data_IF_079466332328
#
_entry.id   IF_079466332328
#
_cell.length_a   1.000
_cell.length_b   1.000
_cell.length_c   1.000
_cell.angle_alpha   90.00
_cell.angle_beta   90.00
_cell.angle_gamma   90.00
#
_symmetry.space_group_name_H-M   'P 1'
#
loop_
_entity.id
_entity.type
_entity.pdbx_description
1 polymer ?
#
# COMPACT_ATOMS: atom_id res chain seq x y z
N UNK A 1 23.51 27.76 -24.57
CA UNK A 1 22.70 27.02 -24.20
C UNK A 1 22.93 25.21 -24.02
N UNK A 2 23.57 24.52 -24.77
CA UNK A 2 23.35 23.30 -24.98
C UNK A 2 24.70 22.87 -23.67
N UNK A 3 25.36 23.35 -23.06
CA UNK A 3 25.83 23.35 -21.84
C UNK A 3 25.11 23.03 -20.82
N UNK A 4 24.19 24.65 -20.71
CA UNK A 4 23.25 24.29 -19.40
C UNK A 4 22.11 23.43 -19.55
N UNK A 5 21.83 23.13 -20.32
CA UNK A 5 20.78 21.71 -20.88
C UNK A 5 21.65 20.45 -20.34
N UNK A 6 23.18 20.11 -20.55
CA UNK A 6 23.66 18.87 -20.09
C UNK A 6 23.70 19.02 -18.91
N UNK A 7 23.86 20.16 -17.64
CA UNK A 7 23.86 20.25 -16.25
C UNK A 7 22.68 19.79 -15.74
N UNK A 8 21.47 20.66 -16.45
CA UNK A 8 20.31 20.55 -16.12
C UNK A 8 19.61 19.10 -16.13
N UNK A 9 20.11 18.42 -16.92
CA UNK A 9 20.15 16.96 -17.11
C UNK A 9 20.80 15.95 -16.15
N UNK A 10 22.09 16.48 -16.18
CA UNK A 10 22.58 15.33 -14.64
C UNK A 10 22.11 15.62 -13.79
N UNK A 11 21.88 17.16 -13.16
CA UNK A 11 20.94 17.04 -11.70
C UNK A 11 20.03 16.41 -11.86
N UNK A 12 19.02 16.58 -12.46
CA UNK A 12 17.72 15.67 -12.68
C UNK A 12 18.32 14.85 -12.41
N UNK A 13 19.41 13.70 -13.17
CA UNK A 13 19.45 12.40 -13.00
C UNK A 13 19.95 11.94 -11.57
N UNK A 14 20.80 12.68 -11.16
CA UNK A 14 21.69 12.92 -9.88
C UNK A 14 20.29 12.66 -8.76
N UNK A 15 19.24 13.75 -8.88
CA UNK A 15 18.14 13.89 -7.98
C UNK A 15 17.16 12.70 -7.80
N UNK A 16 17.12 12.54 -8.88
CA UNK A 16 16.20 11.08 -9.45
C UNK A 16 16.59 9.86 -8.58
N UNK A 17 17.76 9.87 -8.61
CA UNK A 17 18.85 8.68 -8.56
C UNK A 17 18.92 8.47 -6.72
N UNK A 18 19.11 9.39 -6.40
CA UNK A 18 19.45 9.76 -4.83
C UNK A 18 17.88 9.63 -4.22
N UNK A 19 16.97 10.40 -4.75
CA UNK A 19 15.45 10.01 -4.40
C UNK A 19 15.01 8.53 -4.15
N UNK A 20 15.51 7.68 -5.26
CA UNK A 20 15.35 6.17 -5.22
C UNK A 20 15.79 5.64 -4.66
N UNK A 21 17.30 5.82 -4.37
CA UNK A 21 18.39 4.90 -3.20
C UNK A 21 17.56 5.13 -1.71
N UNK A 22 16.85 6.83 -1.53
CA UNK A 22 16.04 6.75 -0.29
C UNK A 22 14.79 5.78 -0.23
N UNK A 23 14.11 6.31 -1.24
CA UNK A 23 12.69 5.33 -1.41
C UNK A 23 12.95 3.81 -1.38
N UNK A 24 13.89 3.30 -1.89
CA UNK A 24 14.90 2.18 -1.42
C UNK A 24 14.80 1.56 0.44
N UNK A 25 15.75 2.43 0.31
CA UNK A 25 16.37 2.37 1.82
C UNK A 25 15.09 2.38 2.90
N UNK A 26 13.97 3.62 2.65
CA UNK A 26 12.90 3.65 3.32
C UNK A 26 12.02 2.35 3.39
N UNK A 27 11.90 1.86 2.29
CA UNK A 27 10.48 0.31 1.96
C UNK A 27 11.50 -0.78 2.60
N UNK A 28 12.42 -0.59 2.81
CA UNK A 28 13.02 -1.81 3.70
C UNK A 28 13.29 -1.73 4.89
N UNK A 29 13.31 -0.65 5.50
CA UNK A 29 13.34 -0.44 6.84
C UNK A 29 12.33 0.64 7.59
N UNK A 30 10.69 -0.15 7.27
CA UNK A 30 9.73 0.13 8.19
C UNK A 30 10.15 -0.20 9.94
N UNK A 31 9.86 0.42 10.90
CA UNK A 31 9.78 0.40 11.91
C UNK A 31 8.86 -1.57 12.25
N UNK A 32 9.08 -2.33 13.03
CA UNK A 32 7.87 -3.02 13.46
C UNK A 32 6.49 -2.69 13.54
N UNK A 33 5.79 -3.41 13.51
CA UNK A 33 4.25 -3.33 13.40
C UNK A 33 3.58 -2.89 14.69
N UNK A 34 3.57 -1.76 15.07
CA UNK A 34 2.87 -1.37 15.98
C UNK A 34 1.55 -2.05 16.55
N UNK A 35 2.06 -3.18 17.73
CA UNK A 35 1.06 -3.40 18.55
C UNK A 35 -0.56 -3.28 19.02
N UNK A 36 -0.45 -1.98 18.38
CA UNK A 36 -2.26 -1.00 18.88
C UNK A 36 -2.99 -1.49 18.48
N UNK A 37 -4.06 -1.61 18.87
CA UNK A 37 -5.69 -2.20 18.15
C UNK A 37 -5.88 -0.79 17.13
N UNK A 38 -6.48 -1.19 16.16
CA UNK A 38 -7.12 0.00 14.90
C UNK A 38 -8.52 -0.26 15.02
N UNK A 39 -9.68 0.63 14.61
CA UNK A 39 -11.01 0.20 14.28
C UNK A 39 -11.49 -0.45 13.20
N UNK A 40 -10.09 -0.85 12.15
CA UNK A 40 -10.39 -1.74 11.40
C UNK A 40 -8.85 -1.58 10.43
N UNK A 41 -8.80 -3.06 9.74
CA UNK A 41 -7.93 -3.18 8.75
C UNK A 41 -8.15 -2.98 7.51
N UNK A 42 -7.64 -2.30 6.66
CA UNK A 42 -7.58 -2.19 5.23
C UNK A 42 -6.74 -3.08 4.86
N UNK A 43 -6.54 -3.90 3.57
CA UNK A 43 -6.03 -4.89 3.04
C UNK A 43 -6.42 -4.03 1.24
N UNK A 44 -4.90 -4.29 0.56
CA UNK A 44 -4.86 -3.43 -0.73
C UNK A 44 -4.58 -5.05 -1.97
N UNK A 45 -5.89 -5.22 -2.32
CA UNK A 45 -5.32 -6.73 -3.47
C UNK A 45 -4.23 -6.09 -4.64
N UNK A 46 -4.06 -7.23 -5.10
CA UNK A 46 -2.91 -6.84 -6.30
C UNK A 46 -1.41 -7.20 -6.01
N UNK A 47 -1.06 -7.76 -4.74
CA UNK A 47 0.15 -8.51 -4.26
C UNK A 47 -0.10 -9.71 -3.37
N UNK A 48 0.81 -10.77 -3.03
CA UNK A 48 0.51 -11.84 -2.34
C UNK A 48 0.67 -11.85 -1.08
N UNK A 49 0.15 -12.64 -0.43
CA UNK A 49 0.45 -12.73 1.35
C UNK A 49 -0.42 -11.64 1.82
N UNK A 50 -0.87 -10.13 1.39
CA UNK A 50 -1.16 -9.28 1.92
C UNK A 50 -2.77 -9.45 2.69
N UNK A 51 -3.39 -10.05 1.77
CA UNK A 51 -5.04 -10.77 2.34
C UNK A 51 -4.57 -11.86 3.47
N UNK A 52 -3.82 -13.06 3.93
CA UNK A 52 -3.52 -13.70 4.09
C UNK A 52 -3.26 -13.03 5.83
N UNK A 53 -2.19 -11.94 5.67
CA UNK A 53 -1.24 -11.42 6.88
C UNK A 53 -3.11 -10.54 7.50
N UNK A 54 -3.93 -10.10 6.22
CA UNK A 54 -4.88 -8.90 7.32
C UNK A 54 -6.02 -9.66 7.75
N UNK A 55 -5.94 -11.29 7.20
CA UNK A 55 -6.92 -12.52 8.04
C UNK A 55 -6.39 -13.07 9.33
N UNK A 56 -5.30 -12.94 9.19
CA UNK A 56 -3.94 -13.32 10.57
C UNK A 56 -4.35 -12.01 11.67
N UNK A 57 -4.31 -10.76 10.98
CA UNK A 57 -4.67 -9.44 12.23
C UNK A 57 -5.93 -9.57 12.76
N UNK A 58 -6.80 -9.55 11.79
CA UNK A 58 -7.95 -10.02 12.10
C UNK A 58 -8.78 -11.04 13.40
N UNK A 59 -8.10 -12.22 13.11
CA UNK A 59 -8.02 -13.14 14.11
C UNK A 59 -7.44 -13.37 15.46
N UNK A 60 -5.91 -12.48 15.02
CA UNK A 60 -5.73 -12.15 16.61
C UNK A 60 -6.21 -10.47 17.28
N UNK A 61 -7.58 -10.30 16.96
CA UNK A 61 -7.84 -9.35 17.30
C UNK A 61 -7.17 -7.85 17.51
N UNK A 62 -6.47 -7.76 15.79
CA UNK A 62 -5.83 -6.09 15.97
C UNK A 62 -7.20 -5.01 15.57
N UNK A 63 -8.14 -5.32 15.14
CA UNK A 63 -9.09 -4.96 14.89
C UNK A 63 -10.51 -5.13 14.88
N UNK A 64 -11.30 -4.80 15.25
CA UNK A 64 -12.83 -5.34 14.78
C UNK A 64 -13.68 -5.76 13.54
N UNK A 65 -12.66 -5.08 12.04
CA UNK A 65 -13.32 -4.66 11.14
C UNK A 65 -12.00 -5.21 10.27
N UNK A 66 -12.34 -5.89 8.91
CA UNK A 66 -11.47 -5.94 7.93
C UNK A 66 -11.99 -5.55 6.36
N UNK A 67 -11.74 -4.53 5.73
CA UNK A 67 -12.14 -4.25 4.46
C UNK A 67 -11.21 -4.43 3.26
N UNK A 68 -11.60 -5.27 2.45
CA UNK A 68 -10.35 -5.63 1.20
C UNK A 68 -10.76 -5.03 0.05
N UNK A 69 -10.14 -4.36 0.10
CA UNK A 69 -10.11 -3.18 -1.35
C UNK A 69 -9.85 -3.91 -2.93
N UNK A 70 -10.26 -3.26 -3.89
CA UNK A 70 -9.81 -3.99 -4.79
C UNK A 70 -10.09 -5.55 -5.44
N UNK A 71 -11.69 -6.05 -5.02
CA UNK A 71 -11.56 -7.11 -5.27
C UNK A 71 -12.26 -7.94 -6.15
N UNK A 72 -11.71 -8.41 -7.70
CA UNK A 72 -12.43 -8.89 -8.37
C UNK A 72 -13.91 -9.46 -8.41
N UNK A 73 -15.06 -8.98 -8.88
CA UNK A 73 -16.16 -8.39 -9.15
C UNK A 73 -16.38 -10.54 -8.68
N UNK A 74 -17.39 -11.25 -8.57
CA UNK A 74 -17.77 -12.69 -7.90
C UNK A 74 -16.89 -13.23 -7.06
N UNK A 75 -16.03 -12.83 -6.19
CA UNK A 75 -15.06 -13.18 -5.62
C UNK A 75 -15.83 -13.16 -4.36
N UNK A 76 -16.03 -14.83 -3.95
CA UNK A 76 -16.43 -14.69 -1.98
C UNK A 76 -15.52 -14.71 -1.55
N UNK A 77 -15.79 -14.63 0.13
CA UNK A 77 -14.78 -14.33 1.03
C UNK A 77 -14.46 -15.85 1.70
N UNK A 78 -15.63 -17.20 0.64
CA UNK A 78 -14.93 -18.27 0.81
C UNK A 78 -13.60 -18.73 -0.37
N UNK A 79 -13.80 -18.10 -1.43
CA UNK A 79 -12.94 -18.41 -2.56
C UNK A 79 -11.44 -17.50 -1.96
N UNK A 80 -11.62 -16.23 -1.20
CA UNK A 80 -10.89 -16.20 -0.53
C UNK A 80 -10.13 -16.85 0.48
N UNK A 81 -10.54 -17.46 1.10
CA UNK A 81 -10.27 -18.36 2.26
C UNK A 81 -9.70 -19.45 1.41
N UNK A 82 -10.05 -20.33 0.48
CA UNK A 82 -9.88 -21.48 -0.73
C UNK A 82 -8.34 -20.82 -1.20
N UNK A 83 -8.02 -19.63 -2.27
CA UNK A 83 -7.55 -19.45 -2.71
C UNK A 83 -6.52 -18.92 -2.03
N UNK A 84 -6.19 -18.13 -1.26
CA UNK A 84 -5.22 -17.96 0.00
C UNK A 84 -4.76 -18.67 0.71
N UNK A 85 -5.17 -19.87 0.95
CA UNK A 85 -5.41 -20.71 2.58
C UNK A 85 -4.81 -20.04 3.80
N UNK A 86 -5.91 -19.35 3.95
CA UNK A 86 -6.46 -18.54 4.93
C UNK A 86 -7.73 -18.77 5.55
N UNK A 87 -7.79 -19.09 7.20
CA UNK A 87 -8.93 -19.46 7.81
C UNK A 87 -9.01 -18.78 8.66
N UNK A 88 -10.54 -17.96 8.27
CA UNK A 88 -11.23 -16.59 9.22
C UNK A 88 -12.09 -17.84 10.61
N UNK A 89 -11.24 -16.89 11.20
CA UNK A 89 -11.37 -18.20 12.73
C UNK A 89 -12.60 -17.13 13.91
N UNK A 90 -13.17 -15.91 13.18
CA UNK A 90 -13.65 -15.17 13.65
C UNK A 90 -14.87 -14.51 13.57
N UNK A 91 -15.77 -13.86 14.19
CA UNK A 91 -16.89 -13.31 13.72
C UNK A 91 -17.18 -12.25 13.18
N UNK A 92 -15.84 -11.18 13.43
CA UNK A 92 -15.45 -10.13 13.63
C UNK A 92 -15.60 -9.88 11.81
N UNK A 93 -16.75 -8.92 11.77
CA UNK A 93 -16.68 -7.76 10.32
C UNK A 93 -15.59 -8.18 9.18
N UNK A 94 -16.09 -9.07 8.50
CA UNK A 94 -15.30 -9.01 7.14
C UNK A 94 -15.90 -8.34 5.41
N UNK A 95 -15.45 -7.00 4.92
CA UNK A 95 -16.32 -6.75 3.74
C UNK A 95 -15.66 -6.81 2.31
N UNK A 96 -15.69 -6.78 1.97
CA UNK A 96 -15.20 -7.16 -0.14
C UNK A 96 -16.01 -5.58 -0.52
N UNK A 97 -14.49 -5.09 -1.06
CA UNK A 97 -14.75 -3.79 -1.76
C UNK A 97 -14.15 -3.97 -3.73
N UNK A 98 -15.27 -3.47 -4.50
CA UNK A 98 -15.34 -5.08 -5.71
C UNK A 98 -15.21 -3.66 -6.87
N UNK A 99 -15.42 -2.03 -6.65
CA UNK A 99 -15.48 -0.94 -7.24
C UNK A 99 -14.12 -0.35 -8.04
N UNK A 100 -12.61 -0.92 -7.35
CA UNK A 100 -11.71 -0.61 -7.79
C UNK A 100 -10.66 -0.91 -8.26
N UNK A 101 -10.12 -0.40 -9.17
CA UNK A 101 -8.95 -1.29 -10.18
C UNK A 101 -7.69 -0.66 -10.24
N UNK A 102 -7.40 0.20 -9.64
CA UNK A 102 -6.45 1.34 -9.02
C UNK A 102 -6.10 1.66 -7.21
N UNK A 103 -4.94 2.41 -7.22
CA UNK A 103 -4.52 2.52 -5.84
C UNK A 103 -5.35 4.16 -5.40
N UNK A 104 -5.80 4.99 -6.65
CA UNK A 104 -6.52 6.07 -5.98
C UNK A 104 -7.69 5.57 -6.61
N UNK A 105 -8.60 4.59 -6.76
CA UNK A 105 -9.80 4.24 -6.73
C UNK A 105 -9.68 3.18 -5.64
N UNK A 106 -8.52 2.87 -5.00
CA UNK A 106 -8.67 1.88 -3.43
C UNK A 106 -8.67 3.04 -2.45
N UNK A 107 -8.13 3.92 -2.19
CA UNK A 107 -8.51 5.11 -1.67
C UNK A 107 -9.51 5.88 -1.63
N UNK A 108 -10.42 5.84 -2.55
CA UNK A 108 -11.84 6.34 -2.23
C UNK A 108 -13.00 5.19 -2.37
N UNK A 109 -12.47 4.27 -2.59
CA UNK A 109 -13.58 2.92 -2.16
C UNK A 109 -13.58 3.13 -0.38
N UNK A 110 -12.18 3.02 0.13
CA UNK A 110 -11.78 2.86 1.79
C UNK A 110 -12.93 4.21 2.28
N UNK A 111 -12.36 5.26 1.76
CA UNK A 111 -12.73 6.62 2.34
C UNK A 111 -14.74 6.25 2.45
N UNK A 112 -15.00 6.01 0.91
CA UNK A 112 -15.91 5.89 1.43
C UNK A 112 -17.09 4.70 2.48
N UNK A 113 -16.11 4.00 2.37
CA UNK A 113 -16.61 2.42 3.54
C UNK A 113 -16.20 2.66 5.17
N UNK A 114 -15.33 4.20 5.27
CA UNK A 114 -14.99 4.56 6.50
C UNK A 114 -15.83 5.23 6.92
N UNK A 115 -16.31 6.40 6.16
CA UNK A 115 -17.31 7.67 6.20
C UNK A 115 -18.80 6.01 6.69
N UNK A 116 -19.08 5.83 5.90
CA UNK A 116 -20.30 4.92 6.20
C UNK A 116 -20.26 4.27 7.67
N UNK A 117 -19.02 3.85 7.99
CA UNK A 117 -18.76 3.02 9.34
C UNK A 117 -18.51 3.91 10.30
N UNK A 118 -18.20 5.28 10.28
CA UNK A 118 -17.31 5.82 11.19
C UNK A 118 -16.54 5.83 12.05
N UNK A 119 -14.92 5.36 11.23
CA UNK A 119 -13.79 4.88 11.36
C UNK A 119 -13.18 5.67 11.42
N UNK A 120 -12.27 6.15 11.90
CA UNK A 120 -10.95 7.12 11.72
C UNK A 120 -9.40 6.43 12.24
N UNK A 121 -9.31 5.14 12.82
CA UNK A 121 -8.11 4.67 12.75
C UNK A 121 -7.97 3.39 12.23
N UNK A 122 -7.23 3.66 11.18
CA UNK A 122 -6.74 1.95 10.49
C UNK A 122 -5.31 1.53 10.33
N UNK A 123 -5.47 -0.08 9.86
CA UNK A 123 -4.62 -0.28 9.91
C UNK A 123 -4.41 -1.53 8.39
N UNK A 124 -3.10 -0.53 8.28
CA UNK A 124 -2.81 -0.67 6.68
C UNK A 124 -2.14 -1.43 5.93
N UNK A 125 -2.67 -3.12 5.41
CA UNK A 125 -1.25 -4.01 4.94
C UNK A 125 -1.59 -3.84 3.68
N UNK A 126 -0.07 -3.96 3.42
CA UNK A 126 0.08 -3.70 1.64
C UNK A 126 1.85 -3.48 2.00
N UNK A 127 1.89 -4.18 0.44
CA UNK A 127 3.51 -4.74 0.29
C UNK A 127 4.29 -3.44 0.62
N UNK A 128 5.32 -3.67 1.16
CA UNK A 128 6.49 -2.45 1.62
C UNK A 128 6.83 -1.48 1.01
N UNK A 129 6.59 -2.10 -0.71
CA UNK A 129 7.08 -0.87 -2.18
C UNK A 129 6.00 -0.74 -1.91
N UNK A 130 4.84 -0.52 -2.01
CA UNK A 130 3.66 0.35 -2.59
C UNK A 130 2.95 1.01 -0.99
N UNK A 131 3.77 0.97 0.30
CA UNK A 131 3.31 1.76 1.11
C UNK A 131 3.27 3.06 1.14
N UNK A 132 4.64 4.25 0.70
CA UNK A 132 4.26 5.22 0.17
C UNK A 132 3.20 5.60 -0.71
N UNK A 133 3.17 5.26 -1.63
CA UNK A 133 2.38 5.58 -2.85
C UNK A 133 0.85 5.37 -1.97
N UNK A 134 0.24 4.27 -1.53
CA UNK A 134 -0.69 4.05 -0.65
C UNK A 134 -1.04 5.41 0.62
N UNK A 135 -0.40 5.79 0.80
CA UNK A 135 -0.42 6.87 2.05
C UNK A 135 -0.57 8.84 1.62
N UNK A 136 0.25 8.57 0.47
CA UNK A 136 0.00 9.98 -0.57
C UNK A 136 -1.75 9.88 -0.89
N UNK A 137 -2.28 8.46 -1.22
CA UNK A 137 -3.35 8.44 -1.89
C UNK A 137 -4.45 8.42 -0.73
N UNK A 138 -4.17 7.59 -0.01
CA UNK A 138 -5.03 7.82 1.66
C UNK A 138 -5.19 9.00 1.96
N UNK A 139 -3.99 9.94 2.30
CA UNK A 139 -3.71 11.75 3.08
C UNK A 139 -4.65 12.17 1.84
N UNK A 140 -4.73 12.18 0.74
CA UNK A 140 -5.02 12.92 -0.19
C UNK A 140 -6.91 12.79 0.18
N UNK A 141 -7.15 11.64 0.28
CA UNK A 141 -9.04 11.06 0.32
C UNK A 141 -9.04 11.90 2.05
N UNK A 142 -8.27 11.44 3.11
CA UNK A 142 -8.78 11.88 4.20
C UNK A 142 -7.49 12.46 4.79
N UNK A 143 -7.13 13.56 5.27
CA UNK A 143 -6.13 14.21 6.26
C UNK A 143 -5.91 13.94 7.29
N UNK A 144 -7.15 13.52 7.87
CA UNK A 144 -7.09 13.16 9.52
C UNK A 144 -7.11 11.64 9.90
N UNK A 145 -7.38 10.95 8.44
CA UNK A 145 -7.15 9.28 9.16
C UNK A 145 -5.85 9.26 9.71
N UNK A 146 -5.88 8.28 10.81
CA UNK A 146 -4.65 7.92 11.70
C UNK A 146 -4.26 6.33 10.86
N UNK A 147 -3.24 6.49 10.23
CA UNK A 147 -2.62 5.21 9.80
C UNK A 147 -1.71 4.59 10.79
N UNK A 148 -1.86 2.92 11.21
CA UNK A 148 -0.97 2.32 11.26
C UNK A 148 -0.78 1.35 10.21
N UNK A 149 0.70 1.76 9.89
CA UNK A 149 1.37 0.74 8.59
C UNK A 149 1.75 -0.57 8.75
N UNK A 150 1.49 -1.84 8.66
CA UNK A 150 1.50 -2.63 8.15
C UNK A 150 2.09 -3.47 6.96
N UNK A 151 3.46 -3.45 6.93
CA UNK A 151 4.34 -4.07 5.79
C UNK A 151 4.21 -5.29 5.32
N UNK A 152 3.80 -6.20 4.33
CA UNK A 152 3.98 -6.66 4.04
C UNK A 152 5.56 -7.53 3.07
N UNK A 153 6.31 -7.63 3.35
CA UNK A 153 7.62 -7.91 2.78
C UNK A 153 7.29 -9.20 1.68
N UNK A 154 7.43 -9.11 0.11
CA UNK A 154 7.45 -10.21 -0.24
C UNK A 154 8.79 -10.55 -0.98
N UNK A 155 8.48 -11.82 -0.55
CA UNK A 155 9.92 -12.67 -1.10
C UNK A 155 9.83 -12.79 -2.37
N UNK A 156 9.57 -12.34 -3.44
CA UNK A 156 10.30 -11.98 -4.75
C UNK A 156 11.12 -10.81 -5.04
N UNK A 157 10.89 -10.04 -3.84
CA UNK A 157 12.09 -8.91 -3.99
C UNK A 157 13.16 -9.08 -2.96
N UNK A 158 14.15 -9.35 -4.12
CA UNK A 158 15.54 -9.48 -3.32
C UNK A 158 15.87 -8.43 -2.49
N UNK A 159 16.31 -8.31 -1.12
CA UNK A 159 16.91 -7.30 -0.70
C UNK A 159 18.13 -6.65 -1.60
N UNK A 160 18.79 -7.78 -1.87
CA UNK A 160 19.78 -7.43 -3.50
C UNK A 160 19.24 -7.05 -4.60
N UNK A 161 18.14 -5.82 -4.09
CA UNK A 161 17.45 -5.47 -6.00
C UNK A 161 18.16 -5.37 -6.73
N UNK A 162 19.19 -4.63 -6.79
CA UNK A 162 20.27 -4.81 -7.80
C UNK A 162 20.70 -6.11 -8.68
N UNK A 163 20.76 -7.04 -8.25
CA UNK A 163 21.11 -7.99 -8.38
C UNK A 163 19.63 -9.11 -9.31
N UNK A 164 18.74 -8.46 -8.89
CA UNK A 164 17.80 -9.17 -9.63
C UNK A 164 16.60 -7.91 -10.80
N UNK A 165 17.03 -8.16 -12.01
CA UNK A 165 16.28 -7.27 -13.14
C UNK A 165 14.48 -6.83 -12.88
N UNK A 166 14.03 -8.16 -12.37
CA UNK A 166 12.13 -7.82 -11.82
C UNK A 166 12.15 -7.24 -10.92
N UNK A 167 13.28 -7.14 -9.67
CA UNK A 167 13.29 -6.94 -8.78
C UNK A 167 13.42 -4.79 -8.60
N UNK A 168 14.22 -4.71 -9.30
CA UNK A 168 14.79 -3.74 -10.02
C UNK A 168 13.39 -2.77 -10.83
N UNK A 169 12.73 -3.09 -11.63
CA UNK A 169 11.88 -2.61 -12.30
C UNK A 169 10.61 -2.53 -11.22
N UNK A 170 10.47 -3.03 -10.62
CA UNK A 170 9.17 -3.17 -10.34
C UNK A 170 9.41 -2.06 -8.99
N UNK A 171 10.73 -1.87 -7.93
CA UNK A 171 10.59 -1.06 -7.02
C UNK A 171 10.92 0.66 -8.05
N UNK A 172 11.55 0.79 -9.26
CA UNK A 172 11.68 1.90 -10.07
C UNK A 172 10.22 2.26 -10.60
N UNK A 173 9.54 1.49 -11.31
CA UNK A 173 8.34 1.76 -11.46
C UNK A 173 7.29 2.28 -9.98
N UNK A 174 7.55 1.95 -9.01
CA UNK A 174 6.43 1.87 -7.47
C UNK A 174 7.42 3.40 -7.24
N UNK A 175 8.30 3.57 -7.45
CA UNK A 175 9.03 5.15 -7.12
C UNK A 175 8.63 6.04 -8.09
N UNK A 176 8.61 5.87 -9.17
CA UNK A 176 8.32 6.68 -10.67
C UNK A 176 6.57 7.71 -9.79
N UNK A 177 5.64 5.88 -9.60
CA UNK A 177 4.55 6.33 -9.36
C UNK A 177 4.08 7.08 -8.30
N UNK A 178 5.00 6.94 -6.98
CA UNK A 178 5.11 7.75 -6.10
C UNK A 178 5.36 9.30 -6.10
N UNK A 179 6.41 9.13 -7.21
CA UNK A 179 6.86 10.69 -7.10
C UNK A 179 5.95 11.00 -8.29
N UNK A 180 4.53 10.67 -9.08
CA UNK A 180 3.68 11.18 -9.65
C UNK A 180 3.25 11.73 -8.86
N UNK A 181 2.33 10.86 -8.04
CA UNK A 181 1.55 11.05 -6.51
C UNK A 181 1.54 12.38 -5.79
N UNK A 182 3.14 11.58 -5.18
CA UNK A 182 3.83 13.19 -4.45
C UNK A 182 3.74 14.54 -5.05
N UNK A 183 3.91 14.81 -6.38
CA UNK A 183 4.30 16.07 -7.17
C UNK A 183 2.59 16.34 -7.78
N UNK A 184 2.03 16.03 -7.95
CA UNK A 184 0.66 15.73 -8.24
C UNK A 184 -0.03 16.40 -7.01
N UNK A 185 -0.26 16.05 -5.81
CA UNK A 185 -0.22 16.71 -4.80
C UNK A 185 0.12 17.69 -4.55
N UNK A 186 1.57 18.16 -4.50
CA UNK A 186 2.26 19.43 -4.07
C UNK A 186 1.63 20.37 -5.17
N UNK A 187 1.77 20.06 -6.50
CA UNK A 187 1.48 21.18 -7.40
C UNK A 187 0.34 21.55 -7.87
N UNK A 188 -1.01 20.75 -7.40
CA UNK A 188 -2.23 20.98 -7.78
C UNK A 188 -2.64 20.56 -8.88
N UNK A 189 -2.07 19.79 -9.69
CA UNK A 189 -2.36 19.19 -11.12
C UNK A 189 -2.62 17.72 -11.76
#
# INVERSE_FOLDING_TARGET
MKKLIKYLFWTVLILWFAGFLAFNYRINHYPQPDERKTEAIIALTGGRHRIAEAVRLLNEGKAERLFISGVEKNISLQDIERRKDVKIKTDREIQLGNMSTNTVENAIETREWLEKNNISSIRLVTSNYHIPRSLEEFYAQNQNLQIVVHPVYSENISKKWWKSWGSFLLIASEYNKFLYVWLSRRLNF
#
